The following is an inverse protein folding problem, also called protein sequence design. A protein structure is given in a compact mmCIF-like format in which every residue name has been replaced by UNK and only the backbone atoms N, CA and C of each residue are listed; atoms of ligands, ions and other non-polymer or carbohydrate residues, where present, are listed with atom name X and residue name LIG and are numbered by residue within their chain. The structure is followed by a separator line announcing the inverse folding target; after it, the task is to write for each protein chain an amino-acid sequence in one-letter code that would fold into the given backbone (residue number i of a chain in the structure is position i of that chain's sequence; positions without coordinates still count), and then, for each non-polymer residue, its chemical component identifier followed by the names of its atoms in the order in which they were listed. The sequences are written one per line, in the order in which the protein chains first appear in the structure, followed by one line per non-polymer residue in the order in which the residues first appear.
data_IF_443759164348
#
_entry.id   IF_443759164348
#
_cell.length_a   1.000
_cell.length_b   1.000
_cell.length_c   1.000
_cell.angle_alpha   90.00
_cell.angle_beta   90.00
_cell.angle_gamma   90.00
#
_symmetry.space_group_name_H-M   'P 1'
#
loop_
_entity.id
_entity.type
_entity.pdbx_description
1 polymer ?
#
# COMPACT_ATOMS: atom_id res chain seq x y z
N UNK A 1 12.28 16.03 38.82
CA UNK A 1 11.73 14.92 38.08
C UNK A 1 11.94 13.90 39.27
N UNK A 2 10.56 14.06 39.80
CA UNK A 2 10.80 12.52 40.67
C UNK A 2 10.36 11.29 39.85
N UNK A 3 10.77 10.25 40.25
CA UNK A 3 10.37 9.02 40.07
C UNK A 3 9.19 8.57 39.68
N UNK A 4 7.91 9.22 40.29
CA UNK A 4 6.68 9.49 40.18
C UNK A 4 6.33 9.98 38.96
N UNK A 5 6.66 11.35 39.05
CA UNK A 5 6.86 12.34 37.46
C UNK A 5 7.49 11.23 36.19
N UNK A 6 8.52 10.78 36.30
CA UNK A 6 9.17 10.21 35.69
C UNK A 6 8.07 8.60 34.99
N UNK A 7 7.37 7.93 35.82
CA UNK A 7 6.49 6.83 35.36
C UNK A 7 5.24 7.51 34.86
N UNK A 8 4.83 8.59 35.27
CA UNK A 8 3.54 8.87 35.01
C UNK A 8 3.61 9.80 33.76
N UNK A 9 4.76 10.23 32.88
CA UNK A 9 5.54 10.47 31.80
C UNK A 9 5.49 9.30 30.72
N UNK A 10 6.20 8.50 31.14
CA UNK A 10 6.36 6.94 30.55
C UNK A 10 5.08 5.84 30.02
N UNK A 11 3.97 6.43 31.55
CA UNK A 11 2.81 5.48 31.48
C UNK A 11 1.75 6.22 29.90
N UNK A 12 1.75 7.71 30.51
CA UNK A 12 1.37 8.56 29.41
C UNK A 12 2.16 7.97 27.87
N UNK A 13 3.08 8.04 27.62
CA UNK A 13 3.90 8.04 26.46
C UNK A 13 3.52 6.50 25.64
N UNK A 14 3.39 5.86 26.58
CA UNK A 14 2.79 4.15 26.67
C UNK A 14 1.21 4.02 25.88
N UNK A 15 0.29 5.22 26.34
CA UNK A 15 -0.97 5.47 26.20
C UNK A 15 -1.27 5.52 24.81
N UNK A 16 -0.63 6.82 24.39
CA UNK A 16 -0.39 7.51 23.62
C UNK A 16 0.23 6.79 22.32
N UNK A 17 1.01 5.79 22.36
CA UNK A 17 1.70 5.01 21.50
C UNK A 17 0.50 4.02 21.13
N UNK A 18 -0.01 3.18 22.25
CA UNK A 18 -1.34 2.33 21.92
C UNK A 18 -2.44 2.47 21.47
N UNK A 19 -2.58 3.95 21.26
CA UNK A 19 -3.72 4.69 20.58
C UNK A 19 -3.41 5.00 19.02
N UNK A 20 -2.59 5.42 18.88
CA UNK A 20 -1.66 5.41 17.67
C UNK A 20 -1.30 4.62 16.67
N UNK A 21 -1.35 3.55 17.25
CA UNK A 21 -0.88 1.65 16.60
C UNK A 21 -2.02 1.77 16.36
N UNK A 22 -3.35 1.54 17.17
CA UNK A 22 -4.92 1.53 17.25
C UNK A 22 -5.42 1.95 16.10
N UNK A 23 -4.99 3.14 15.74
CA UNK A 23 -5.95 3.73 14.54
C UNK A 23 -5.31 3.82 13.18
N UNK A 24 -3.40 3.34 13.23
CA UNK A 24 -2.88 3.06 11.70
C UNK A 24 -3.59 1.76 11.38
N UNK A 25 -3.72 0.97 12.46
CA UNK A 25 -3.80 -0.87 12.12
C UNK A 25 -5.27 -0.56 12.32
N UNK A 26 -6.26 0.72 12.57
CA UNK A 26 -7.67 0.90 11.81
C UNK A 26 -7.39 0.93 9.44
N UNK A 27 -7.10 1.81 10.01
CA UNK A 27 -7.18 2.41 9.10
C UNK A 27 -6.29 1.54 7.79
N UNK A 28 -5.66 0.76 8.17
CA UNK A 28 -4.68 0.06 7.11
C UNK A 28 -5.31 -1.54 7.02
N UNK A 29 -6.40 -1.69 7.71
CA UNK A 29 -7.65 -2.63 7.59
C UNK A 29 -8.28 -2.39 7.16
N UNK A 30 -8.95 -1.42 6.75
CA UNK A 30 -9.55 -0.83 5.71
C UNK A 30 -9.35 -0.72 4.36
N UNK A 31 -7.97 -0.66 4.29
CA UNK A 31 -7.03 -1.14 3.19
C UNK A 31 -7.07 -2.49 2.59
N UNK A 32 -6.57 -3.58 3.56
CA UNK A 32 -6.57 -4.69 3.41
C UNK A 32 -7.97 -5.34 3.63
N UNK A 33 -9.25 -5.02 4.09
CA UNK A 33 -10.05 -6.07 3.71
C UNK A 33 -11.04 -4.92 2.85
N UNK A 34 -11.00 -3.57 2.02
CA UNK A 34 -11.14 -3.70 0.71
C UNK A 34 -10.56 -4.93 -0.09
N UNK A 35 -11.94 -4.98 -1.00
CA UNK A 35 -11.71 -6.16 -2.02
C UNK A 35 -10.64 -5.84 -3.00
N UNK A 36 -9.64 -5.81 -2.93
CA UNK A 36 -8.09 -5.45 -3.49
C UNK A 36 -8.92 -6.65 -5.00
N UNK A 37 -8.93 -5.65 -6.25
CA UNK A 37 -8.79 -6.46 -7.31
C UNK A 37 -8.23 -7.31 -7.10
N UNK A 38 -8.90 -8.87 -8.07
CA UNK A 38 -8.57 -9.94 -7.86
C UNK A 38 -7.04 -9.56 -8.90
N UNK A 39 -5.69 -9.94 -8.49
CA UNK A 39 -4.32 -10.17 -9.09
C UNK A 39 -4.86 -10.75 -9.90
N UNK A 40 -4.95 -10.24 -11.85
CA UNK A 40 -4.75 -11.05 -12.92
C UNK A 40 -3.30 -11.64 -12.69
N UNK A 41 -2.91 -12.50 -12.85
CA UNK A 41 -1.81 -12.96 -13.69
C UNK A 41 -0.99 -12.23 -14.59
N UNK A 42 0.57 -12.32 -14.67
CA UNK A 42 1.50 -11.81 -16.21
C UNK A 42 0.28 -12.30 -16.84
N UNK A 43 0.36 -11.40 -18.31
CA UNK A 43 -0.59 -11.87 -19.57
C UNK A 43 0.79 -12.51 -20.32
N UNK A 44 2.05 -12.66 -19.75
CA UNK A 44 3.10 -12.77 -20.94
C UNK A 44 3.22 -11.97 -21.83
N UNK A 45 2.44 -12.23 -23.01
CA UNK A 45 2.56 -11.49 -24.15
C UNK A 45 1.06 -10.76 -24.17
N UNK A 46 1.25 -9.40 -24.26
CA UNK A 46 -0.25 -8.65 -24.58
C UNK A 46 0.00 -7.38 -26.26
N UNK A 47 -1.09 -7.16 -26.54
CA UNK A 47 -1.12 -6.79 -27.42
C UNK A 47 -1.44 -4.78 -27.09
N UNK A 48 -0.64 -3.89 -27.39
CA UNK A 48 -0.58 -2.79 -27.42
C UNK A 48 -1.12 -1.41 -27.93
N UNK A 49 -1.84 -0.63 -28.61
CA UNK A 49 -1.92 0.43 -29.35
C UNK A 49 -0.50 0.75 -29.58
N UNK A 50 0.31 1.19 -30.86
CA UNK A 50 1.30 1.92 -30.75
C UNK A 50 0.88 3.39 -31.74
N UNK A 51 1.95 4.12 -31.60
CA UNK A 51 1.87 5.24 -33.16
C UNK A 51 2.91 5.19 -33.74
N UNK A 52 3.16 5.01 -34.90
CA UNK A 52 4.61 5.28 -35.67
C UNK A 52 4.11 6.49 -36.64
N UNK A 53 4.75 7.52 -36.13
CA UNK A 53 4.55 8.95 -36.93
C UNK A 53 3.10 8.98 -36.77
N UNK A 54 2.22 9.10 -38.09
CA UNK A 54 1.16 9.45 -38.19
C UNK A 54 -0.01 8.06 -37.95
N UNK A 55 0.65 7.04 -38.30
CA UNK A 55 -0.16 5.39 -38.18
C UNK A 55 -0.45 5.17 -36.84
N UNK A 56 -1.81 4.55 -36.37
CA UNK A 56 -1.90 3.94 -35.54
C UNK A 56 -2.08 2.39 -35.60
N UNK A 57 -1.22 1.68 -35.47
CA UNK A 57 -0.65 0.34 -34.92
C UNK A 57 -1.03 -0.65 -33.75
N UNK A 58 -0.86 -1.57 -34.24
CA UNK A 58 -0.74 -2.43 -33.42
C UNK A 58 0.58 -3.10 -32.62
N UNK A 59 1.14 -3.18 -31.96
CA UNK A 59 2.27 -3.30 -31.17
C UNK A 59 2.10 -5.23 -30.24
N UNK A 60 3.19 -6.41 -30.47
CA UNK A 60 3.40 -7.29 -29.32
C UNK A 60 4.30 -7.00 -28.63
N UNK A 61 3.48 -6.54 -27.48
CA UNK A 61 4.43 -6.26 -26.28
C UNK A 61 4.88 -7.49 -25.32
N UNK A 62 6.09 -8.26 -25.36
CA UNK A 62 6.30 -9.30 -24.59
C UNK A 62 7.32 -9.05 -23.33
N UNK A 63 6.42 -9.13 -21.91
CA UNK A 63 7.42 -8.94 -20.73
C UNK A 63 8.57 -9.47 -20.43
N UNK A 64 9.02 -10.31 -21.28
CA UNK A 64 9.71 -11.60 -20.98
C UNK A 64 9.72 -12.84 -19.51
N UNK A 65 9.97 -13.63 -20.03
CA UNK A 65 9.75 -14.42 -19.10
C UNK A 65 11.18 -14.48 -17.68
#
# INVERSE_FOLDING_TARGET
MTLEEAYEEFMGELQTQYQEDGALAAEYSHCVRSKLPKKCGDPDRFIVPCCIGKAKEKALCDLGS
#
